data_IF_582639196768
#
_entry.id   IF_582639196768
#
_cell.length_a   1.000
_cell.length_b   1.000
_cell.length_c   1.000
_cell.angle_alpha   90.00
_cell.angle_beta   90.00
_cell.angle_gamma   90.00
#
_symmetry.space_group_name_H-M   'P 1'
#
loop_
_entity.id
_entity.type
_entity.pdbx_description
1 polymer ?
#
# COMPACT_ATOMS: atom_id res chain seq x y z
N UNK A 1 23.49 14.96 9.11
CA UNK A 1 22.91 15.21 8.05
C UNK A 1 23.26 15.60 6.88
N UNK A 2 24.22 16.10 6.27
CA UNK A 2 24.43 16.72 5.11
C UNK A 2 24.50 15.25 3.84
N UNK A 3 25.03 14.53 4.71
CA UNK A 3 24.92 13.08 3.81
C UNK A 3 23.29 12.33 3.31
N UNK A 4 22.60 12.42 4.46
CA UNK A 4 21.22 12.22 3.87
C UNK A 4 20.57 12.63 2.64
N UNK A 5 20.91 14.45 3.12
CA UNK A 5 20.58 15.32 1.86
C UNK A 5 21.01 15.33 0.74
N UNK A 6 22.15 14.62 0.71
CA UNK A 6 22.81 14.33 -0.36
C UNK A 6 22.22 13.13 -1.63
N UNK A 7 22.42 11.58 -0.21
CA UNK A 7 21.48 11.17 -0.80
C UNK A 7 19.93 10.91 -1.48
N UNK A 8 19.24 11.67 -0.60
CA UNK A 8 17.51 12.22 -1.08
C UNK A 8 18.10 13.05 -2.33
N UNK A 9 18.55 13.76 -2.42
CA UNK A 9 18.64 14.52 -3.53
C UNK A 9 19.27 13.57 -5.15
N UNK A 10 20.21 12.99 -4.31
CA UNK A 10 21.10 12.04 -5.46
C UNK A 10 19.39 10.79 -6.27
N UNK A 11 18.49 10.41 -5.52
CA UNK A 11 17.59 10.04 -5.11
C UNK A 11 16.45 10.32 -6.49
N UNK A 12 16.01 11.63 -5.98
CA UNK A 12 15.13 13.15 -6.96
C UNK A 12 16.09 13.06 -8.16
N UNK A 13 16.67 13.10 -8.37
CA UNK A 13 18.03 13.22 -10.01
C UNK A 13 17.45 11.82 -10.54
N UNK A 14 18.12 11.05 -10.25
CA UNK A 14 17.51 9.39 -10.68
C UNK A 14 16.16 9.12 -11.20
N UNK A 15 15.40 10.02 -10.53
CA UNK A 15 13.92 9.90 -10.21
C UNK A 15 12.60 10.46 -11.21
N UNK A 16 13.60 11.83 -11.60
CA UNK A 16 13.08 12.89 -12.43
C UNK A 16 13.08 12.11 -14.08
N UNK A 17 12.44 11.62 -14.21
CA UNK A 17 11.59 11.17 -15.31
C UNK A 17 11.05 12.43 -16.66
N UNK A 18 11.51 12.11 -18.01
CA UNK A 18 11.26 13.31 -18.71
C UNK A 18 10.04 14.20 -18.32
N UNK A 19 9.79 15.56 -18.26
CA UNK A 19 8.72 16.15 -17.99
C UNK A 19 8.41 16.94 -19.44
N UNK A 20 7.93 16.19 -20.50
CA UNK A 20 7.59 17.05 -21.76
C UNK A 20 6.56 16.86 -21.64
N UNK A 21 5.65 18.05 -21.58
CA UNK A 21 4.43 18.66 -21.43
C UNK A 21 4.35 19.05 -22.80
N UNK A 22 4.36 18.39 -24.34
CA UNK A 22 4.36 18.54 -25.28
C UNK A 22 3.37 18.03 -26.02
N UNK A 23 1.72 17.63 -25.67
CA UNK A 23 0.89 16.66 -26.55
C UNK A 23 1.61 14.63 -25.48
N UNK A 24 1.60 14.34 -23.97
CA UNK A 24 1.84 13.79 -23.49
C UNK A 24 0.70 12.82 -22.88
N UNK A 25 -0.80 12.76 -23.87
CA UNK A 25 -2.26 12.62 -23.84
C UNK A 25 -1.70 11.44 -25.22
N UNK A 26 -1.38 11.59 -26.41
CA UNK A 26 -1.18 11.08 -27.67
C UNK A 26 0.05 9.79 -27.55
N UNK A 27 0.82 9.66 -26.72
CA UNK A 27 1.86 8.81 -25.86
C UNK A 27 1.25 7.89 -24.91
N UNK A 28 0.73 8.07 -24.09
CA UNK A 28 0.11 7.28 -23.21
C UNK A 28 -0.69 6.46 -23.72
N UNK A 29 -0.28 5.60 -24.72
CA UNK A 29 -1.09 4.14 -25.13
C UNK A 29 -1.15 3.81 -23.48
N UNK A 30 -2.36 3.88 -22.87
CA UNK A 30 -2.63 2.81 -21.73
C UNK A 30 -3.12 1.57 -22.15
N UNK A 31 -2.38 0.31 -22.25
CA UNK A 31 -2.89 -0.86 -22.61
C UNK A 31 -3.71 -1.46 -21.99
N UNK A 32 -4.59 -2.15 -21.64
CA UNK A 32 -5.61 -2.46 -21.06
C UNK A 32 -4.66 -3.28 -19.82
N UNK A 33 -3.61 -4.14 -20.04
CA UNK A 33 -2.80 -4.72 -18.94
C UNK A 33 -2.55 -3.64 -18.02
N UNK A 34 -2.31 -2.49 -18.41
CA UNK A 34 -2.08 -1.42 -16.97
C UNK A 34 -2.73 -1.37 -16.13
N UNK A 35 -4.12 -0.98 -16.43
CA UNK A 35 -5.08 -0.81 -15.53
C UNK A 35 -5.40 -2.01 -14.24
N UNK A 36 -5.22 -3.21 -15.65
CA UNK A 36 -5.55 -4.43 -14.66
C UNK A 36 -4.50 -4.72 -13.64
N UNK A 37 -3.46 -4.45 -13.84
CA UNK A 37 -2.61 -4.65 -12.93
C UNK A 37 -2.59 -3.61 -11.81
N UNK A 38 -2.81 -2.53 -11.95
CA UNK A 38 -3.33 -1.29 -10.81
C UNK A 38 -4.39 -2.16 -9.91
N UNK A 39 -5.56 -2.05 -10.59
CA UNK A 39 -6.62 -2.90 -9.68
C UNK A 39 -6.15 -4.26 -9.34
N UNK A 40 -5.45 -5.24 -9.32
CA UNK A 40 -5.03 -6.28 -9.17
C UNK A 40 -4.35 -5.53 -7.70
N UNK A 41 -3.18 -4.66 -7.91
CA UNK A 41 -1.89 -4.41 -6.74
C UNK A 41 -2.97 -3.48 -5.69
N UNK A 42 -3.89 -2.58 -6.27
CA UNK A 42 -4.19 -1.73 -5.31
C UNK A 42 -5.22 -2.61 -4.57
N UNK A 43 -6.18 -3.84 -5.36
CA UNK A 43 -7.13 -4.46 -4.66
C UNK A 43 -6.47 -5.54 -3.26
N UNK A 44 -5.23 -5.78 -3.71
CA UNK A 44 -4.55 -6.15 -2.17
C UNK A 44 -4.18 -5.45 -1.09
N UNK A 45 -3.19 -4.16 -1.71
CA UNK A 45 -3.30 -2.83 -1.03
C UNK A 45 -4.37 -2.41 0.06
N UNK A 46 -5.21 -2.31 -0.16
CA UNK A 46 -6.28 -1.75 0.18
C UNK A 46 -7.03 -2.98 1.03
N UNK A 47 -6.83 -3.97 0.72
CA UNK A 47 -7.98 -5.21 1.83
C UNK A 47 -7.26 -5.67 2.39
N UNK A 48 -5.98 -5.95 2.25
CA UNK A 48 -5.19 -6.66 3.43
C UNK A 48 -4.86 -6.06 4.94
N UNK A 49 -5.25 -4.59 4.80
CA UNK A 49 -5.35 -4.26 6.40
C UNK A 49 -6.88 -4.67 6.68
N UNK A 50 -7.78 -4.57 6.12
CA UNK A 50 -9.05 -4.45 6.38
C UNK A 50 -9.48 -6.35 7.07
N UNK A 51 -8.70 -6.98 6.42
CA UNK A 51 -8.58 -8.63 6.42
C UNK A 51 -8.19 -8.68 7.65
N UNK A 52 -6.95 -8.24 7.86
CA UNK A 52 -6.00 -8.43 9.06
C UNK A 52 -6.74 -7.72 10.48
N UNK A 53 -7.52 -6.62 10.21
CA UNK A 53 -7.95 -5.87 11.57
C UNK A 53 -9.61 -7.04 11.84
N UNK A 54 -10.65 -7.58 10.89
CA UNK A 54 -10.85 -8.35 10.77
C UNK A 54 -10.46 -9.74 12.28
N UNK A 55 -9.23 -10.16 11.15
CA UNK A 55 -8.84 -11.56 12.00
C UNK A 55 -8.63 -11.35 13.23
N UNK A 56 -7.77 -10.02 13.35
CA UNK A 56 -7.11 -9.76 15.05
C UNK A 56 -8.84 -8.95 15.95
N UNK A 57 -9.69 -8.57 15.25
CA UNK A 57 -10.59 -8.35 15.91
C UNK A 57 -11.58 -10.08 16.71
N UNK A 58 -12.12 -10.42 15.33
CA UNK A 58 -12.43 -12.18 16.00
C UNK A 58 -11.44 -12.94 17.03
N UNK A 59 -10.27 -12.64 16.42
CA UNK A 59 -8.95 -13.49 17.67
C UNK A 59 -8.90 -12.98 19.03
N UNK A 60 -9.12 -11.53 19.48
CA UNK A 60 -9.33 -10.92 20.73
C UNK A 60 -10.75 -11.23 20.86
N UNK A 61 -11.67 -10.90 20.29
CA UNK A 61 -13.21 -11.33 21.52
C UNK A 61 -12.96 -12.88 21.70
N UNK A 62 -12.62 -13.75 20.89
CA UNK A 62 -12.53 -15.05 20.83
C UNK A 62 -11.64 -14.93 22.49
N UNK A 63 -10.72 -14.71 22.53
CA UNK A 63 -9.68 -15.07 23.75
C UNK A 63 -10.21 -13.78 24.90
N UNK A 64 -11.02 -12.78 24.80
CA UNK A 64 -11.63 -12.13 26.06
C UNK A 64 -13.16 -13.23 26.21
N UNK A 65 -13.64 -13.90 25.54
CA UNK A 65 -15.13 -14.28 25.84
C UNK A 65 -14.48 -16.00 26.77
N UNK A 66 -12.93 -16.38 26.55
CA UNK A 66 -12.50 -17.52 27.36
C UNK A 66 -11.57 -17.07 28.73
N UNK A 67 -10.94 -15.85 28.62
CA UNK A 67 -10.83 -15.27 30.26
C UNK A 67 -11.38 -15.20 30.95
N UNK A 68 -12.77 -14.70 30.52
CA UNK A 68 -14.05 -14.44 31.28
C UNK A 68 -14.50 -15.85 31.78
N UNK A 69 -14.55 -17.02 30.78
CA UNK A 69 -15.07 -18.63 31.43
C UNK A 69 -14.42 -18.97 32.69
N UNK A 70 -13.12 -18.69 32.43
CA UNK A 70 -11.86 -19.20 33.48
C UNK A 70 -11.71 -18.52 34.72
N UNK A 71 -12.31 -17.01 35.18
CA UNK A 71 -12.36 -16.04 35.84
C UNK A 71 -13.16 -16.39 36.83
N UNK A 72 -14.52 -16.89 35.97
CA UNK A 72 -15.94 -17.09 36.81
C UNK A 72 -16.08 -18.50 37.13
N UNK A 73 -14.56 -19.22 37.25
CA UNK A 73 -15.33 -20.88 37.99
C UNK A 73 -14.25 -20.43 38.99
#
# INVERSE_FOLDING_TARGET
MRLWAIMLAAVAVVYGGDAWAVDSYRFLHVTINTPWMIFVFLFFLVFAPMILQAILYVRNAMRRDAEEQDAGE
#
